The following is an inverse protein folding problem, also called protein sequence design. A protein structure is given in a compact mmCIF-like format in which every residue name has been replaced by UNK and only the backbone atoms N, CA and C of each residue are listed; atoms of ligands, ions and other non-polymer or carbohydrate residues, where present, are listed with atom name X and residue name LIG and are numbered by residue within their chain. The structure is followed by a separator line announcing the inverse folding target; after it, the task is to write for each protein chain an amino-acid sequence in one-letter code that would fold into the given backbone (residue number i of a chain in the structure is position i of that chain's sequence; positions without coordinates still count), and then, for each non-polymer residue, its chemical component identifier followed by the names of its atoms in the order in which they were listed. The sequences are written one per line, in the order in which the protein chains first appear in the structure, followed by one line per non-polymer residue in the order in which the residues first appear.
data_IF_370792727723
#
_entry.id   IF_370792727723
#
_cell.length_a   1.000
_cell.length_b   1.000
_cell.length_c   1.000
_cell.angle_alpha   90.00
_cell.angle_beta   90.00
_cell.angle_gamma   90.00
#
_symmetry.space_group_name_H-M   'P 1'
#
loop_
_entity.id
_entity.type
_entity.pdbx_description
1 polymer ?
#
# COMPACT_ATOMS: atom_id res chain seq x y z
N UNK A 1 18.20 10.75 -3.43
CA UNK A 1 17.76 10.57 -2.28
C UNK A 1 16.89 9.87 -2.34
N UNK A 2 15.73 9.74 -3.34
CA UNK A 2 15.02 8.28 -3.46
C UNK A 2 15.01 6.93 -4.05
N UNK A 3 15.95 7.41 -5.30
CA UNK A 3 15.87 6.24 -6.74
C UNK A 3 16.88 5.29 -5.93
N UNK A 4 17.49 5.44 -4.92
CA UNK A 4 18.69 4.39 -4.00
C UNK A 4 17.85 3.40 -3.68
N UNK A 5 16.90 3.82 -3.15
CA UNK A 5 16.36 3.04 -1.71
C UNK A 5 15.36 1.85 -2.00
N UNK A 6 14.74 1.76 -3.20
CA UNK A 6 13.59 1.26 -4.04
C UNK A 6 14.82 -0.45 -4.47
N UNK A 7 15.78 0.38 -5.45
CA UNK A 7 16.32 -0.34 -6.31
C UNK A 7 17.49 -1.66 -4.98
N UNK A 8 17.69 -1.19 -4.03
CA UNK A 8 18.45 -1.70 -3.01
C UNK A 8 17.25 -2.62 -2.55
N UNK A 9 16.29 -2.64 -2.02
CA UNK A 9 15.18 -3.64 -1.55
C UNK A 9 14.90 -4.53 -2.59
N UNK A 10 15.87 -4.79 -3.88
CA UNK A 10 15.39 -5.23 -4.55
C UNK A 10 13.94 -5.96 -4.86
N UNK A 11 13.17 -4.87 -4.80
CA UNK A 11 11.38 -5.19 -4.56
C UNK A 11 11.00 -6.01 -6.07
N UNK A 12 10.08 -7.37 -6.28
CA UNK A 12 9.95 -7.86 -7.63
C UNK A 12 8.52 -6.70 -8.08
N UNK A 13 9.13 -6.38 -9.63
CA UNK A 13 7.85 -5.71 -10.08
C UNK A 13 7.22 -7.20 -10.61
N UNK A 14 5.82 -6.95 -10.46
CA UNK A 14 4.92 -7.84 -10.84
C UNK A 14 3.51 -6.60 -11.57
N UNK A 15 2.24 -7.95 -11.94
CA UNK A 15 1.43 -6.72 -12.42
C UNK A 15 0.39 -6.80 -11.57
N UNK A 16 -0.14 -5.38 -10.80
CA UNK A 16 -0.44 -4.80 -10.09
C UNK A 16 -1.56 -3.80 -10.47
N UNK A 17 -2.54 -3.86 -9.31
CA UNK A 17 -3.87 -3.15 -9.40
C UNK A 17 -3.51 -1.56 -9.23
N UNK A 18 -3.11 -1.32 -8.47
CA UNK A 18 -2.68 -0.09 -7.91
C UNK A 18 -3.48 0.79 -7.56
N UNK A 19 -4.75 0.44 -7.04
CA UNK A 19 -5.84 1.13 -6.31
C UNK A 19 -6.86 0.10 -6.03
N UNK A 20 -6.00 -0.75 -4.67
CA UNK A 20 -7.10 -2.12 -4.28
C UNK A 20 -7.43 -0.95 -3.02
N UNK A 21 -8.64 -0.38 -2.91
CA UNK A 21 -9.24 -0.10 -2.43
C UNK A 21 -10.74 -1.02 -2.21
N UNK A 22 -11.38 -0.57 -0.86
CA UNK A 22 -12.77 -1.45 -0.41
C UNK A 22 -13.91 -1.45 -1.73
N UNK A 23 -14.05 -0.66 -2.40
CA UNK A 23 -14.88 -0.33 -3.37
C UNK A 23 -14.43 -1.05 -4.73
N UNK A 24 -13.07 -1.69 -4.88
CA UNK A 24 -12.81 -2.66 -6.09
C UNK A 24 -12.58 -3.98 -5.69
N UNK A 25 -13.09 -4.22 -4.81
CA UNK A 25 -13.59 -5.44 -3.85
C UNK A 25 -15.22 -5.72 -3.77
N UNK A 26 -14.79 -7.16 -4.84
CA UNK A 26 -16.39 -7.33 -4.98
C UNK A 26 -16.86 -8.98 -4.46
N UNK A 27 -17.30 -9.43 -3.31
CA UNK A 27 -17.68 -10.66 -2.60
C UNK A 27 -18.97 -10.90 -3.46
N UNK A 28 -18.86 -12.09 -3.65
CA UNK A 28 -20.03 -12.99 -4.11
C UNK A 28 -20.59 -13.69 -2.69
N UNK A 29 -21.15 -13.52 -2.25
CA UNK A 29 -22.15 -14.21 -0.97
C UNK A 29 -22.57 -15.54 -1.07
N UNK A 30 -22.30 -15.71 -2.30
CA UNK A 30 -23.09 -17.61 -2.64
C UNK A 30 -21.93 -18.26 -3.09
N UNK A 31 -21.08 -18.15 -3.04
CA UNK A 31 -19.70 -18.96 -3.42
C UNK A 31 -18.64 -18.47 -3.00
N UNK A 32 -18.76 -17.73 -1.83
CA UNK A 32 -17.60 -17.40 -0.81
C UNK A 32 -16.07 -16.47 -2.18
N UNK A 33 -16.56 -16.07 -3.08
CA UNK A 33 -15.60 -15.55 -4.20
C UNK A 33 -15.31 -14.42 -4.14
N UNK A 34 -14.03 -13.70 -3.68
CA UNK A 34 -13.86 -12.46 -3.98
C UNK A 34 -13.18 -12.05 -5.53
N UNK A 35 -13.70 -11.03 -6.17
CA UNK A 35 -13.26 -10.09 -7.45
C UNK A 35 -12.74 -8.76 -7.15
N UNK A 36 -11.66 -8.99 -7.50
CA UNK A 36 -11.11 -7.20 -8.03
C UNK A 36 -11.71 -6.42 -9.62
N UNK A 37 -11.73 -5.40 -9.65
CA UNK A 37 -12.98 -4.96 -10.70
C UNK A 37 -12.04 -3.15 -10.43
N UNK A 38 -12.21 -2.80 -12.05
CA UNK A 38 -11.89 -1.77 -11.95
C UNK A 38 -10.24 -1.10 -11.58
N UNK A 39 -9.62 -2.66 -12.83
CA UNK A 39 -8.13 -2.26 -13.43
C UNK A 39 -7.50 -0.57 -13.85
N UNK A 40 -8.42 0.04 -14.18
CA UNK A 40 -7.95 1.55 -14.71
C UNK A 40 -7.06 2.27 -14.34
N UNK A 41 -6.17 1.96 -13.07
CA UNK A 41 -4.52 2.17 -12.81
C UNK A 41 -3.56 1.02 -12.65
N UNK A 42 -4.16 -0.38 -13.45
CA UNK A 42 -3.50 -1.48 -13.22
C UNK A 42 -2.46 -1.84 -14.75
N UNK A 43 -1.48 -1.70 -13.82
CA UNK A 43 -0.17 -1.86 -14.45
C UNK A 43 1.31 -2.59 -13.53
N UNK A 44 1.91 -2.45 -14.20
CA UNK A 44 3.53 -3.34 -14.02
C UNK A 44 4.25 -2.37 -12.62
N UNK A 45 4.26 -2.61 -11.86
CA UNK A 45 4.62 -2.24 -10.26
C UNK A 45 5.24 -2.96 -9.33
N UNK A 46 5.65 -2.61 -8.93
CA UNK A 46 6.13 -3.17 -7.35
C UNK A 46 5.14 -3.58 -6.18
N UNK A 47 5.84 -4.66 -6.20
CA UNK A 47 3.98 -5.48 -5.08
C UNK A 47 3.95 -5.09 -3.77
N UNK A 48 5.26 -4.36 -3.08
CA UNK A 48 5.03 -3.68 -2.06
C UNK A 48 4.35 -2.58 -2.16
N UNK A 49 4.10 -1.76 -3.12
CA UNK A 49 2.94 -0.51 -3.60
C UNK A 49 1.67 -1.02 -3.27
N UNK A 50 1.16 -2.16 -3.77
CA UNK A 50 -0.03 -2.56 -4.61
C UNK A 50 -0.80 -2.97 -3.48
N UNK A 51 0.34 -3.66 -2.03
CA UNK A 51 0.33 -4.28 -1.06
C UNK A 51 -0.07 -3.15 0.10
N UNK A 52 1.05 -2.01 0.16
CA UNK A 52 1.06 -0.79 0.74
C UNK A 52 -0.32 0.04 0.36
N UNK A 53 -0.81 0.53 -0.55
CA UNK A 53 -2.05 0.70 -1.22
C UNK A 53 -2.90 0.44 -0.65
N UNK A 54 -3.15 -1.12 -0.57
CA UNK A 54 -3.84 -1.75 -0.07
C UNK A 54 -4.19 -1.61 1.60
N UNK A 55 -3.13 -1.03 2.35
CA UNK A 55 -3.56 -1.73 3.84
C UNK A 55 -3.39 0.26 3.86
N UNK A 56 -3.29 1.52 3.56
CA UNK A 56 -3.30 2.89 3.26
C UNK A 56 -5.26 2.71 3.17
N UNK A 57 -5.40 1.93 2.75
CA UNK A 57 -6.98 2.30 1.87
C UNK A 57 -7.89 1.48 3.33
N UNK A 58 -7.55 0.89 4.01
CA UNK A 58 -8.08 0.41 5.44
C UNK A 58 -8.92 1.60 6.48
N UNK A 59 -7.96 2.90 6.26
CA UNK A 59 -8.79 3.82 7.07
C UNK A 59 -9.91 4.71 5.74
N UNK A 60 -10.15 4.05 4.79
CA UNK A 60 -10.83 4.90 3.98
C UNK A 60 -11.17 6.37 3.75
N UNK A 61 -11.64 6.93 2.86
CA UNK A 61 -11.84 8.57 2.76
C UNK A 61 -11.78 9.57 3.65
N UNK A 62 -11.98 9.24 5.26
CA UNK A 62 -11.97 9.59 5.91
C UNK A 62 -10.33 9.41 6.63
N UNK A 63 -9.27 8.93 6.20
CA UNK A 63 -7.95 8.74 6.75
C UNK A 63 -7.95 8.48 7.85
N UNK A 64 -8.71 7.49 8.41
CA UNK A 64 -8.60 7.17 9.92
C UNK A 64 -7.72 6.01 10.37
N UNK A 65 -6.23 6.62 9.84
CA UNK A 65 -5.32 5.64 10.24
C UNK A 65 -5.19 4.79 11.20
N UNK A 66 -5.75 5.04 12.39
CA UNK A 66 -6.11 4.29 13.79
C UNK A 66 -6.41 3.02 13.23
N UNK A 67 -7.21 2.62 12.06
CA UNK A 67 -7.90 1.51 11.29
C UNK A 67 -6.53 0.75 10.69
N UNK A 68 -5.14 1.18 10.43
CA UNK A 68 -4.49 0.89 9.91
C UNK A 68 -3.98 -0.33 10.41
N UNK A 69 -3.51 -1.59 9.38
CA UNK A 69 -3.40 -2.79 9.98
C UNK A 69 -1.89 -3.10 10.81
N UNK A 70 -1.96 -3.38 12.15
CA UNK A 70 -0.86 -3.86 12.91
C UNK A 70 -0.34 -4.47 12.04
N UNK A 71 1.37 -4.61 12.50
CA UNK A 71 2.62 -5.61 12.36
C UNK A 71 1.59 -6.85 12.50
N UNK A 72 1.19 -7.21 13.26
CA UNK A 72 0.80 -8.61 13.54
C UNK A 72 -0.51 -9.17 12.07
N UNK A 73 -1.03 -7.84 11.73
CA UNK A 73 -2.24 -8.55 10.75
C UNK A 73 -1.59 -8.64 9.16
N UNK A 74 -0.62 -7.45 9.07
CA UNK A 74 0.33 -7.34 7.93
C UNK A 74 1.05 -8.68 7.77
N UNK A 75 1.50 -9.15 9.21
CA UNK A 75 2.39 -10.76 8.64
C UNK A 75 1.28 -11.37 8.65
N UNK A 76 -0.25 -11.77 9.09
CA UNK A 76 -1.32 -12.65 8.59
C UNK A 76 -0.81 -12.39 7.45
N UNK A 77 -1.72 -11.04 6.77
CA UNK A 77 -1.75 -10.98 5.05
C UNK A 77 -0.63 -11.52 4.31
N UNK A 78 0.57 -11.42 4.80
CA UNK A 78 1.96 -11.45 3.64
C UNK A 78 1.96 -12.95 3.98
N UNK A 79 2.02 -14.02 5.11
CA UNK A 79 1.93 -15.68 4.94
C UNK A 79 0.94 -16.11 3.75
N UNK A 80 -0.85 -15.40 4.36
CA UNK A 80 -1.42 -16.22 2.67
C UNK A 80 -0.51 -15.40 1.42
N UNK A 81 -0.05 -14.25 1.51
CA UNK A 81 0.55 -13.93 -0.26
C UNK A 81 1.68 -14.62 -0.40
N UNK A 82 2.47 -14.99 0.02
CA UNK A 82 3.58 -15.81 0.16
C UNK A 82 3.38 -17.20 -0.64
N UNK A 83 2.70 -18.12 0.44
CA UNK A 83 2.42 -19.09 0.47
C UNK A 83 0.70 -19.70 0.86
N UNK A 84 -0.29 -19.39 -0.38
CA UNK A 84 -1.70 -19.57 0.15
C UNK A 84 -2.06 -20.83 0.90
N UNK A 85 -1.49 -21.88 0.57
CA UNK A 85 -1.39 -23.54 0.49
C UNK A 85 -0.70 -23.75 2.25
N UNK A 86 -0.03 -23.02 2.64
CA UNK A 86 0.79 -23.41 3.89
C UNK A 86 1.33 -21.96 4.52
N UNK A 87 0.43 -21.42 4.58
CA UNK A 87 1.04 -19.72 5.44
C UNK A 87 1.87 -19.58 6.98
N UNK A 88 1.52 -20.64 7.68
CA UNK A 88 2.39 -20.96 8.70
C UNK A 88 4.17 -21.75 8.47
N UNK A 89 4.38 -22.02 7.42
CA UNK A 89 6.22 -22.44 6.61
C UNK A 89 6.42 -21.19 6.04
N UNK A 90 6.06 -19.75 5.91
CA UNK A 90 6.68 -18.91 5.54
C UNK A 90 8.01 -18.16 6.40
N UNK A 91 9.14 -18.22 5.87
CA UNK A 91 10.34 -17.73 7.08
C UNK A 91 9.90 -16.63 7.32
N UNK A 92 10.14 -16.16 8.66
CA UNK A 92 10.29 -14.98 9.09
C UNK A 92 11.12 -13.89 8.60
N UNK A 93 12.01 -14.50 7.79
CA UNK A 93 13.08 -13.52 7.14
C UNK A 93 12.25 -12.91 6.27
N UNK A 94 11.58 -13.61 5.22
CA UNK A 94 10.87 -13.14 4.06
C UNK A 94 9.37 -12.17 4.35
N UNK A 95 9.09 -12.40 5.37
CA UNK A 95 7.68 -11.86 6.40
C UNK A 95 8.61 -10.42 6.36
N UNK A 96 9.42 -10.53 7.26
CA UNK A 96 10.60 -8.84 7.70
C UNK A 96 11.07 -8.29 5.63
N UNK A 97 11.27 -9.51 5.29
CA UNK A 97 11.46 -8.37 4.39
C UNK A 97 10.74 -7.67 3.21
N UNK A 98 9.03 -8.25 3.36
CA UNK A 98 7.93 -7.97 2.89
C UNK A 98 7.55 -6.60 3.72
N UNK A 99 7.24 -6.77 4.86
CA UNK A 99 7.17 -5.66 5.35
C UNK A 99 7.75 -4.58 5.60
N UNK A 100 9.22 -4.24 5.53
CA UNK A 100 10.13 -3.11 5.02
C UNK A 100 9.78 -2.64 3.32
N UNK A 101 9.70 -3.53 2.69
CA UNK A 101 9.26 -3.20 1.23
C UNK A 101 7.73 -2.50 1.10
N UNK A 102 6.74 -3.09 1.77
CA UNK A 102 5.60 -2.42 1.83
C UNK A 102 5.31 -1.46 2.79
N UNK A 103 5.81 -1.11 3.85
CA UNK A 103 5.58 0.54 4.67
C UNK A 103 6.62 0.96 3.89
N UNK A 104 7.79 0.74 3.15
CA UNK A 104 8.23 1.83 2.63
C UNK A 104 7.75 2.22 0.87
N UNK A 105 6.69 1.38 0.82
CA UNK A 105 6.16 1.40 -0.74
C UNK A 105 4.87 2.70 -0.36
N UNK A 106 4.47 2.07 0.60
CA UNK A 106 3.30 2.79 1.43
C UNK A 106 2.99 4.08 1.73
N UNK A 107 4.52 4.35 1.99
CA UNK A 107 4.99 6.34 1.84
C UNK A 107 4.42 6.70 0.51
N UNK A 108 5.23 5.91 -0.88
CA UNK A 108 4.90 5.99 -2.51
C UNK A 108 3.73 5.96 -2.70
N UNK A 109 2.58 5.51 -1.86
CA UNK A 109 1.35 5.30 -2.51
C UNK A 109 0.38 6.98 -1.50
N UNK A 110 1.09 7.28 -0.41
CA UNK A 110 0.44 8.27 -0.13
C UNK A 110 1.16 9.60 -0.29
N UNK A 111 2.21 10.02 -1.17
CA UNK A 111 2.72 10.42 -1.87
C UNK A 111 1.59 10.86 -3.78
N UNK A 112 1.74 9.56 -3.91
CA UNK A 112 1.03 9.26 -5.15
C UNK A 112 -0.49 10.24 -4.95
N UNK A 113 -1.08 9.59 -3.80
CA UNK A 113 -2.53 10.33 -4.18
C UNK A 113 -3.40 11.68 -3.40
N UNK A 114 -2.06 11.95 -2.76
CA UNK A 114 -1.76 13.28 -2.39
C UNK A 114 -1.97 14.04 -3.88
N UNK A 115 -0.88 13.84 -4.87
CA UNK A 115 -0.55 14.67 -5.90
C UNK A 115 -2.03 14.46 -7.23
N UNK A 116 -2.49 12.71 -6.93
CA UNK A 116 -3.30 12.91 -7.61
C UNK A 116 -4.66 14.27 -7.31
N UNK A 117 -4.83 14.00 -5.82
CA UNK A 117 -6.06 14.53 -5.14
C UNK A 117 -5.97 16.17 -5.71
N UNK A 118 -4.51 16.87 -5.68
CA UNK A 118 -4.03 17.89 -5.92
C UNK A 118 -4.63 18.32 -7.08
N UNK A 119 -3.96 17.18 -8.23
CA UNK A 119 -4.55 18.05 -9.85
C UNK A 119 -6.31 17.75 -9.74
N UNK A 120 -7.03 16.72 -9.13
CA UNK A 120 -8.42 16.40 -9.28
C UNK A 120 -8.88 17.48 -8.64
N UNK A 121 -8.91 18.27 -7.93
CA UNK A 121 -9.04 19.85 -7.29
C UNK A 121 -9.19 20.64 -8.55
N UNK A 122 -8.51 20.51 -9.37
CA UNK A 122 -8.57 21.47 -10.37
C UNK A 122 -9.12 20.87 -11.57
N UNK A 123 -9.63 19.52 -11.97
CA UNK A 123 -9.36 18.55 -13.00
C UNK A 123 -10.98 18.33 -12.72
N UNK A 124 -11.49 18.08 -11.59
CA UNK A 124 -12.61 16.81 -11.72
C UNK A 124 -13.88 18.08 -11.77
N UNK A 125 -14.95 17.16 -11.92
CA UNK A 125 -16.08 17.68 -12.15
C UNK A 125 -17.11 16.69 -11.09
N UNK A 126 -16.53 16.32 -9.89
CA UNK A 126 -16.84 15.58 -8.88
C UNK A 126 -17.17 16.22 -7.76
N UNK A 127 -18.15 16.10 -7.08
CA UNK A 127 -18.29 16.72 -5.88
C UNK A 127 -17.36 16.05 -4.79
N UNK A 128 -16.46 16.28 -4.58
CA UNK A 128 -15.49 15.71 -3.48
C UNK A 128 -14.39 17.01 -2.99
N UNK A 129 -14.11 16.38 -1.72
CA UNK A 129 -12.77 17.36 -0.82
C UNK A 129 -11.57 16.71 -0.98
N UNK A 130 -11.09 17.25 -2.99
CA UNK A 130 -9.85 17.11 -3.47
C UNK A 130 -8.33 17.69 -2.47
N UNK A 131 -8.84 18.54 -2.16
CA UNK A 131 -7.59 19.38 -1.65
C UNK A 131 -7.65 19.43 0.00
N UNK A 132 -8.85 19.39 0.49
CA UNK A 132 -9.21 17.96 1.97
C UNK A 132 -8.08 16.41 2.16
N UNK A 133 -8.18 16.12 1.35
CA UNK A 133 -7.78 14.89 0.65
C UNK A 133 -6.38 14.80 0.69
N UNK A 134 -5.99 15.45 0.14
CA UNK A 134 -4.38 16.23 -0.25
C UNK A 134 -3.66 16.40 0.94
N UNK A 135 -4.18 17.26 2.20
CA UNK A 135 -3.49 17.12 3.54
C UNK A 135 -3.68 16.54 3.77
N UNK A 136 -4.43 15.30 4.30
CA UNK A 136 -4.66 14.06 4.98
C UNK A 136 -3.62 13.00 4.44
N UNK A 137 -3.42 12.96 2.85
CA UNK A 137 -2.75 11.97 2.58
C UNK A 137 -1.37 12.69 2.94
N UNK A 138 -0.98 13.92 2.37
CA UNK A 138 0.23 14.08 2.71
C UNK A 138 1.10 14.24 4.07
N UNK A 139 -0.21 14.98 5.00
CA UNK A 139 0.46 14.42 6.29
C UNK A 139 0.95 13.23 6.81
N UNK A 140 0.11 12.06 6.71
CA UNK A 140 0.29 10.82 6.84
C UNK A 140 1.64 10.23 6.54
N UNK A 141 2.01 11.21 5.04
CA UNK A 141 3.18 10.77 4.51
C UNK A 141 4.30 11.35 5.71
N UNK A 142 4.32 12.58 6.08
CA UNK A 142 5.17 13.12 6.58
C UNK A 142 5.56 13.13 7.87
N UNK A 143 4.39 12.08 8.93
CA UNK A 143 4.46 11.49 10.00
C UNK A 143 5.14 10.17 9.95
N UNK A 144 5.12 9.09 8.79
CA UNK A 144 5.47 7.83 8.50
C UNK A 144 7.10 7.66 8.28
N UNK A 145 7.53 9.05 6.99
CA UNK A 145 8.35 8.88 6.58
C UNK A 145 9.84 8.66 7.52
N UNK A 146 10.06 9.51 8.58
CA UNK A 146 10.93 9.24 9.35
C UNK A 146 11.67 7.84 10.06
N UNK A 147 10.25 7.14 10.35
CA UNK A 147 10.49 5.52 10.65
C UNK A 147 10.89 4.74 9.66
N UNK A 148 9.81 4.35 8.48
CA UNK A 148 10.11 3.78 7.56
C UNK A 148 11.45 4.37 6.92
N UNK A 149 12.03 5.02 6.60
CA UNK A 149 13.24 5.33 5.59
C UNK A 149 14.05 4.49 6.88
N UNK A 150 14.47 4.93 8.18
CA UNK A 150 15.03 4.47 8.93
C UNK A 150 15.12 3.07 9.11
N UNK A 151 13.92 2.23 8.87
CA UNK A 151 13.78 0.83 9.00
C UNK A 151 14.31 0.06 7.77
N UNK A 152 14.07 1.15 6.46
CA UNK A 152 14.65 0.32 5.22
C UNK A 152 16.31 0.28 4.99
N UNK A 153 16.94 1.64 5.79
CA UNK A 153 18.13 2.13 5.58
C UNK A 153 18.96 0.78 6.41
N UNK A 154 18.36 0.39 8.09
CA UNK A 154 18.84 -0.30 8.71
C UNK A 154 18.35 -1.70 8.52
N UNK A 155 17.66 -2.32 7.35
CA UNK A 155 17.46 -3.54 6.61
C UNK A 155 18.87 -3.43 5.09
N UNK A 156 18.82 -2.83 5.28
CA UNK A 156 19.85 -2.57 3.71
C UNK A 156 21.12 -2.03 3.78
N UNK A 157 22.02 -2.42 5.72
CA UNK A 157 23.28 -2.08 6.06
C UNK A 157 23.18 -3.29 6.64
N UNK A 158 22.39 -4.18 6.32
CA UNK A 158 22.86 -6.13 6.98
C UNK A 158 23.66 -6.65 5.62
#
# INVERSE_FOLDING_TARGET
MDQELTDRLNAPVVFSHNDLLSGNLMLDDKHDNLYFIDFEYGSYSYRGYDIGNHFNEYAGYECDYSLYPSKDEQYHFFRHYLKPEKPYEVPEKDLKALYIETNTFMLASHLYWALWALIQAKMSAIDFDYLGYFFLRYNQYEKEKQMCVSLAQSHLSV
#
